data_IF_382185399672
#
_entry.id   IF_382185399672
#
_cell.length_a   1.000
_cell.length_b   1.000
_cell.length_c   1.000
_cell.angle_alpha   90.00
_cell.angle_beta   90.00
_cell.angle_gamma   90.00
#
_symmetry.space_group_name_H-M   'P 1'
#
loop_
_entity.id
_entity.type
_entity.pdbx_description
1 polymer ?
#
# COMPACT_ATOMS: atom_id res chain seq x y z
N UNK A 1 14.24 16.57 -3.44
CA UNK A 1 12.76 16.13 -3.17
C UNK A 1 12.60 15.65 -2.05
N UNK A 2 11.86 15.94 -1.18
CA UNK A 2 11.44 15.22 0.13
C UNK A 2 10.30 14.00 -0.47
N UNK A 3 10.62 12.82 -0.07
CA UNK A 3 10.31 11.53 -0.31
C UNK A 3 9.32 10.90 1.23
N UNK A 4 8.66 10.30 1.06
CA UNK A 4 7.63 9.67 1.98
C UNK A 4 7.23 8.19 1.52
N UNK A 5 7.08 7.21 2.27
CA UNK A 5 7.03 5.48 2.32
C UNK A 5 5.51 5.84 2.70
N UNK A 6 4.52 5.25 1.51
CA UNK A 6 3.47 5.23 2.48
C UNK A 6 3.00 3.40 1.95
N UNK A 7 2.65 2.63 3.86
CA UNK A 7 2.56 1.44 3.83
C UNK A 7 1.20 1.48 3.43
N UNK A 8 0.37 1.01 2.47
CA UNK A 8 -1.19 0.87 2.61
C UNK A 8 -1.66 -0.46 2.80
N UNK A 9 -2.54 -0.53 4.10
CA UNK A 9 -3.47 -1.88 4.72
C UNK A 9 -2.73 -2.88 4.50
N UNK A 10 -1.33 -2.87 4.84
CA UNK A 10 -0.85 -3.94 5.57
C UNK A 10 -1.21 -4.74 6.92
N UNK A 11 -2.39 -5.18 6.77
CA UNK A 11 -3.06 -5.78 8.03
C UNK A 11 -3.74 -7.14 8.07
N UNK A 12 -3.46 -7.20 9.42
CA UNK A 12 -3.58 -8.97 9.85
C UNK A 12 -4.53 -9.63 9.23
N UNK A 13 -6.03 -9.06 8.42
CA UNK A 13 -6.82 -9.58 8.03
C UNK A 13 -6.44 -10.46 6.57
N UNK A 14 -5.09 -9.59 5.91
CA UNK A 14 -4.54 -9.86 4.58
C UNK A 14 -3.92 -11.21 4.95
N UNK A 15 -3.51 -12.10 5.78
CA UNK A 15 -2.60 -12.78 6.10
C UNK A 15 -3.51 -14.23 6.54
N UNK A 16 -2.50 -15.24 6.81
CA UNK A 16 -2.82 -16.63 6.88
C UNK A 16 -4.14 -17.03 8.31
N UNK A 17 -5.14 -17.13 8.00
CA UNK A 17 -5.65 -17.10 9.11
C UNK A 17 -6.61 -15.84 9.70
N UNK A 18 -6.65 -14.99 8.28
CA UNK A 18 -7.29 -13.10 8.36
C UNK A 18 -8.70 -13.27 7.36
N UNK A 19 -9.43 -12.56 7.77
CA UNK A 19 -10.96 -12.73 7.10
C UNK A 19 -11.08 -12.26 5.41
N UNK A 20 -9.53 -11.99 5.22
CA UNK A 20 -9.53 -11.66 3.79
C UNK A 20 -8.32 -12.20 2.52
N UNK A 21 -7.40 -13.50 2.87
CA UNK A 21 -6.84 -14.33 2.92
C UNK A 21 -5.86 -13.93 1.13
N UNK A 22 -4.92 -13.39 1.25
CA UNK A 22 -4.56 -12.90 -0.16
C UNK A 22 -3.12 -14.02 -0.70
N UNK A 23 -2.71 -13.83 -1.60
CA UNK A 23 -1.69 -14.19 -2.74
C UNK A 23 -0.29 -13.92 -2.10
N UNK A 24 -0.04 -15.13 -1.34
CA UNK A 24 1.14 -14.46 -0.60
C UNK A 24 1.82 -13.51 -0.21
N UNK A 25 0.78 -12.93 0.82
CA UNK A 25 1.03 -11.63 1.59
C UNK A 25 2.25 -11.52 2.44
N UNK A 26 2.83 -12.51 3.41
CA UNK A 26 4.21 -12.90 3.64
C UNK A 26 5.05 -12.28 3.06
N UNK A 27 5.12 -12.89 1.47
CA UNK A 27 6.31 -12.22 0.64
C UNK A 27 5.99 -10.55 0.45
N UNK A 28 5.31 -10.43 -0.14
CA UNK A 28 4.95 -8.81 -0.25
C UNK A 28 5.40 -8.29 1.61
N UNK A 29 4.69 -8.07 2.49
CA UNK A 29 5.26 -7.79 3.52
C UNK A 29 6.72 -7.70 4.08
N UNK A 30 7.20 -9.14 3.57
CA UNK A 30 8.70 -8.97 3.75
C UNK A 30 9.57 -8.12 2.91
N UNK A 31 9.17 -7.97 1.60
CA UNK A 31 9.45 -6.45 0.79
C UNK A 31 9.49 -5.27 1.49
N UNK A 32 8.09 -4.91 1.74
CA UNK A 32 7.91 -3.85 2.34
C UNK A 32 8.59 -3.50 3.57
N UNK A 33 9.00 -4.71 4.36
CA UNK A 33 9.69 -4.07 5.60
C UNK A 33 11.05 -4.32 5.23
N UNK A 34 11.44 -4.50 4.21
CA UNK A 34 12.99 -4.56 3.34
C UNK A 34 12.59 -2.95 3.10
N UNK A 35 11.81 -1.79 2.65
CA UNK A 35 11.85 -1.05 2.29
C UNK A 35 11.94 -0.08 3.49
N UNK A 36 10.80 -0.59 4.28
CA UNK A 36 10.86 0.41 5.81
C UNK A 36 11.91 0.56 6.52
N UNK A 37 12.96 -0.51 5.85
CA UNK A 37 14.36 -0.20 6.98
C UNK A 37 14.90 0.78 6.42
N UNK A 38 15.10 0.73 5.04
CA UNK A 38 15.52 1.71 4.95
C UNK A 38 15.04 3.43 5.07
N UNK A 39 13.90 3.51 5.17
CA UNK A 39 13.26 4.88 5.60
C UNK A 39 13.66 4.86 6.97
N UNK A 40 13.54 3.88 7.49
CA UNK A 40 13.55 4.01 9.16
C UNK A 40 15.68 4.37 9.56
N UNK A 41 16.50 4.00 8.66
CA UNK A 41 17.54 4.35 8.83
C UNK A 41 18.09 5.33 8.18
N UNK A 42 17.35 5.80 7.22
CA UNK A 42 17.95 7.36 6.60
C UNK A 42 16.79 8.60 7.59
N UNK A 43 15.95 8.02 8.35
CA UNK A 43 15.29 8.85 9.30
C UNK A 43 14.13 9.46 8.10
N UNK A 44 13.59 9.15 7.01
CA UNK A 44 13.01 9.75 6.20
C UNK A 44 11.35 9.94 6.59
N UNK A 45 10.62 9.87 6.29
CA UNK A 45 8.94 10.53 6.43
C UNK A 45 8.70 8.90 6.22
N UNK A 46 7.79 8.16 6.88
CA UNK A 46 7.31 7.14 7.38
C UNK A 46 5.60 7.08 7.37
N UNK A 47 4.49 6.78 6.69
CA UNK A 47 3.35 6.72 6.99
C UNK A 47 2.50 5.42 6.77
N UNK A 48 1.71 5.30 7.26
CA UNK A 48 0.94 4.03 7.37
C UNK A 48 -0.50 4.18 7.51
N UNK A 49 -0.74 3.38 6.14
CA UNK A 49 -2.65 3.63 6.52
C UNK A 49 -3.52 2.43 6.77
N UNK A 50 -3.98 2.39 7.68
CA UNK A 50 -4.97 1.24 8.32
C UNK A 50 -6.40 1.83 7.79
N UNK A 51 -7.10 0.77 6.94
CA UNK A 51 -8.67 0.78 6.84
C UNK A 51 -9.14 0.05 7.88
N UNK A 52 -9.95 0.69 8.42
CA UNK A 52 -11.22 0.15 9.05
C UNK A 52 -12.37 0.61 8.08
N UNK A 53 -12.85 -1.00 7.72
CA UNK A 53 -14.46 -0.74 7.90
C UNK A 53 -15.59 -0.22 8.65
N UNK A 54 -16.40 0.67 7.91
CA UNK A 54 -17.32 1.40 8.41
C UNK A 54 -18.71 0.47 7.43
N UNK A 55 -18.71 0.14 6.68
CA UNK A 55 -20.11 -0.30 5.87
C UNK A 55 -20.56 -1.47 6.52
N UNK A 56 -21.89 -1.23 6.13
CA UNK A 56 -23.06 -2.24 6.60
C UNK A 56 -22.85 -3.89 5.54
N UNK A 57 -22.28 -5.00 6.38
CA UNK A 57 -21.83 -6.33 5.73
C UNK A 57 -20.69 -6.29 5.75
N UNK A 58 -19.25 -5.43 6.08
CA UNK A 58 -18.35 -5.34 6.25
C UNK A 58 -17.82 -7.15 6.72
N UNK A 59 -16.87 -7.74 6.39
CA UNK A 59 -16.71 -8.64 6.20
C UNK A 59 -15.09 -8.77 7.16
N UNK A 60 -14.16 -8.24 7.36
CA UNK A 60 -12.64 -8.04 7.11
C UNK A 60 -12.80 -6.21 7.62
N UNK A 61 -11.26 -6.17 8.38
CA UNK A 61 -11.03 -4.86 9.00
C UNK A 61 -12.34 -4.22 9.86
N UNK A 62 -13.02 -5.09 10.42
CA UNK A 62 -13.61 -4.79 11.34
C UNK A 62 -12.58 -3.80 12.74
N UNK A 63 -13.54 -2.61 13.31
CA UNK A 63 -13.13 -1.98 14.63
C UNK A 63 -13.14 -2.91 15.41
N UNK A 64 -11.73 -2.81 16.61
CA UNK A 64 -11.58 -3.51 17.79
C UNK A 64 -11.60 -5.04 17.25
N UNK A 65 -10.83 -5.62 16.44
CA UNK A 65 -10.56 -6.85 15.93
C UNK A 65 -9.05 -6.73 16.14
N UNK A 66 -8.44 -8.28 16.11
CA UNK A 66 -6.94 -8.13 15.80
C UNK A 66 -6.67 -8.07 14.25
N UNK A 67 -7.65 -8.41 13.18
CA UNK A 67 -7.65 -8.59 11.57
C UNK A 67 -7.32 -7.04 11.48
N UNK A 68 -7.64 -6.13 12.17
CA UNK A 68 -7.90 -4.95 11.41
C UNK A 68 -6.46 -4.47 11.89
N UNK A 69 -5.43 -4.94 12.55
CA UNK A 69 -4.05 -4.11 13.17
C UNK A 69 -3.02 -4.41 12.17
N UNK A 70 -2.58 -3.37 11.69
CA UNK A 70 -0.97 -3.45 11.20
C UNK A 70 -0.63 -4.89 11.77
N UNK A 71 0.29 -5.44 10.24
CA UNK A 71 1.06 -6.60 10.54
C UNK A 71 2.17 -6.40 10.93
N UNK A 72 2.72 -7.42 12.41
CA UNK A 72 3.84 -7.42 12.61
C UNK A 72 5.27 -6.80 12.38
N UNK A 73 5.30 -7.48 10.97
CA UNK A 73 6.46 -6.62 10.28
C UNK A 73 7.01 -5.50 9.28
N UNK A 74 5.53 -5.06 9.79
CA UNK A 74 6.00 -3.29 9.53
C UNK A 74 5.07 -2.33 10.31
N UNK A 75 4.84 -3.06 11.80
CA UNK A 75 4.60 -2.54 12.86
C UNK A 75 5.12 -1.32 13.46
N UNK A 76 4.18 -0.11 13.32
CA UNK A 76 4.17 1.45 13.82
C UNK A 76 5.26 1.29 14.61
N UNK A 77 6.36 2.59 14.66
CA UNK A 77 7.18 2.76 15.84
C UNK A 77 6.74 4.53 15.97
N UNK A 78 6.94 4.62 17.09
CA UNK A 78 6.35 6.13 17.98
C UNK A 78 6.60 7.33 17.49
N UNK A 79 7.26 7.23 15.80
CA UNK A 79 7.87 8.00 15.50
C UNK A 79 7.08 8.18 13.76
N UNK A 80 5.82 7.56 13.57
CA UNK A 80 6.07 6.76 12.50
C UNK A 80 4.00 7.32 12.28
N UNK A 81 3.57 7.96 11.61
CA UNK A 81 2.40 8.57 11.13
C UNK A 81 1.73 7.23 10.57
N UNK A 82 -0.02 7.01 11.29
CA UNK A 82 -0.94 6.14 10.89
C UNK A 82 -2.05 7.08 10.36
N UNK A 83 -2.71 7.22 9.55
CA UNK A 83 -3.68 7.40 8.54
C UNK A 83 -4.92 6.23 8.66
N UNK A 84 -5.91 6.25 9.44
CA UNK A 84 -7.08 5.71 9.14
C UNK A 84 -7.95 6.03 7.75
N UNK A 85 -8.68 5.17 7.44
CA UNK A 85 -9.49 5.68 6.15
C UNK A 85 -10.43 4.21 6.31
N UNK A 86 -11.45 5.06 5.66
CA UNK A 86 -12.87 4.09 5.45
C UNK A 86 -13.25 3.48 3.84
N UNK A 87 -12.23 4.02 3.19
CA UNK A 87 -12.43 3.53 1.46
C UNK A 87 -10.96 3.19 1.21
N UNK A 88 -10.92 2.96 -0.50
CA UNK A 88 -10.04 2.53 -1.12
C UNK A 88 -9.10 3.49 -1.14
N UNK A 89 -9.39 4.44 -1.82
CA UNK A 89 -8.58 5.66 -1.98
C UNK A 89 -7.60 6.39 -0.82
N UNK A 90 -7.09 5.87 -0.47
CA UNK A 90 -6.08 6.87 0.69
C UNK A 90 -6.60 8.30 1.44
N UNK A 91 -6.63 8.90 0.01
CA UNK A 91 -6.86 10.39 0.38
C UNK A 91 -8.31 10.69 0.74
N UNK A 92 -9.10 9.95 0.36
CA UNK A 92 -10.87 10.02 0.26
C UNK A 92 -11.35 10.25 1.47
N UNK A 93 -11.32 11.54 2.91
CA UNK A 93 -12.12 11.76 3.86
C UNK A 93 -10.86 11.49 4.84
N UNK A 94 -9.29 11.61 4.36
CA UNK A 94 -8.48 11.40 5.37
C UNK A 94 -7.76 12.53 5.44
N UNK A 95 -6.06 12.96 6.27
CA UNK A 95 -5.70 13.80 6.37
C UNK A 95 -4.61 13.53 6.13
N UNK A 96 -4.41 12.56 4.72
CA UNK A 96 -3.23 12.18 4.37
C UNK A 96 -2.50 13.33 3.04
N UNK A 97 -3.44 13.99 2.27
CA UNK A 97 -2.98 15.24 1.65
C UNK A 97 -2.36 16.68 2.11
N UNK A 98 -3.38 16.78 3.61
CA UNK A 98 -2.85 17.85 4.10
C UNK A 98 -1.11 17.83 5.21
N UNK A 99 -1.30 16.08 5.28
CA UNK A 99 -0.03 15.63 6.04
C UNK A 99 1.27 15.84 4.98
N UNK A 100 1.14 14.62 3.84
CA UNK A 100 2.41 14.99 2.85
C UNK A 100 2.49 16.66 2.84
N UNK A 101 1.58 17.68 2.26
CA UNK A 101 1.42 18.99 2.07
C UNK A 101 2.35 19.79 2.79
N UNK A 102 1.95 19.35 4.62
CA UNK A 102 2.75 19.66 5.43
C UNK A 102 4.31 19.41 5.75
N UNK A 103 4.67 18.37 5.53
CA UNK A 103 5.66 17.60 5.45
C UNK A 103 6.13 18.19 3.87
N UNK A 104 5.75 18.62 2.94
CA UNK A 104 6.46 19.25 1.96
C UNK A 104 6.54 17.97 1.22
N UNK A 105 6.38 16.92 1.21
CA UNK A 105 6.66 15.95 0.33
C UNK A 105 5.93 15.96 -1.23
N UNK A 106 7.27 15.69 -1.74
CA UNK A 106 6.98 15.94 -3.29
C UNK A 106 7.05 14.22 -4.24
N UNK A 107 7.25 13.31 -3.45
CA UNK A 107 7.79 11.95 -4.04
C UNK A 107 7.35 10.80 -3.43
N UNK A 108 6.26 10.30 -3.16
CA UNK A 108 5.76 8.87 -2.45
C UNK A 108 6.09 7.58 -2.84
N UNK A 109 6.61 6.66 -2.17
CA UNK A 109 6.76 5.16 -2.29
C UNK A 109 6.34 4.41 -1.76
N UNK A 110 5.67 3.11 -2.13
CA UNK A 110 4.14 2.93 -2.29
C UNK A 110 4.07 1.54 -2.23
N UNK A 111 3.51 1.19 -1.11
CA UNK A 111 3.78 -0.58 -0.73
C UNK A 111 3.09 -0.72 -0.23
N UNK A 112 1.79 -1.92 0.20
CA UNK A 112 0.75 -2.65 0.56
C UNK A 112 -0.11 -2.88 -0.64
N UNK A 113 -1.34 -3.18 0.13
CA UNK A 113 -2.73 -4.38 -0.65
C UNK A 113 -3.72 -3.62 -0.55
N UNK A 114 -5.04 -4.27 -1.27
CA UNK A 114 -4.64 -4.87 -2.42
C UNK A 114 -4.11 -3.97 -3.52
N UNK A 115 -3.34 -4.70 -4.58
CA UNK A 115 -3.23 -4.24 -5.97
C UNK A 115 -3.97 -3.46 -6.61
N UNK A 116 -5.24 -4.10 -7.16
CA UNK A 116 -6.13 -3.82 -7.71
C UNK A 116 -7.46 -3.00 -6.97
N UNK A 117 -6.94 -2.61 -5.98
CA UNK A 117 -8.30 -1.82 -5.40
C UNK A 117 -7.23 -0.58 -4.28
N UNK A 118 -6.83 -0.94 -2.81
CA UNK A 118 -6.38 0.15 -2.20
C UNK A 118 -5.19 1.10 -3.08
N UNK A 119 -4.18 0.18 -3.44
CA UNK A 119 -3.09 0.59 -4.20
C UNK A 119 -3.45 1.58 -5.72
N UNK A 120 -4.19 0.81 -6.29
CA UNK A 120 -4.35 1.12 -7.87
C UNK A 120 -5.02 2.80 -7.54
N UNK A 121 -6.04 2.72 -6.18
CA UNK A 121 -7.07 4.14 -5.94
C UNK A 121 -5.82 4.88 -5.52
N UNK A 122 -5.11 4.15 -4.67
CA UNK A 122 -4.18 5.25 -4.21
C UNK A 122 -3.27 6.36 -4.78
N UNK A 123 -2.27 5.07 -5.97
CA UNK A 123 -1.62 5.35 -6.55
C UNK A 123 -2.32 6.41 -7.62
N UNK A 124 -3.14 6.38 -8.67
CA UNK A 124 -3.60 7.24 -9.44
C UNK A 124 -4.40 8.43 -8.40
N UNK A 125 -4.78 8.59 -7.37
CA UNK A 125 -4.85 9.95 -6.74
C UNK A 125 -3.98 11.10 -6.46
N UNK A 126 -3.06 10.20 -5.92
CA UNK A 126 -1.54 10.31 -5.55
C UNK A 126 -0.43 11.02 -7.05
N UNK A 127 -0.56 10.78 -8.46
CA UNK A 127 -0.74 11.19 -9.31
C UNK A 127 -1.34 12.36 -9.91
N UNK A 128 -2.64 12.16 -9.75
CA UNK A 128 -3.43 13.67 -9.34
C UNK A 128 -3.41 14.75 -8.65
N UNK A 129 -3.42 14.32 -7.33
CA UNK A 129 -2.21 15.79 -7.15
C UNK A 129 -1.10 15.84 -6.95
N UNK A 130 -0.53 15.46 -8.07
CA UNK A 130 0.91 15.61 -8.14
C UNK A 130 2.06 15.05 -8.22
N UNK A 131 1.84 14.03 -6.79
CA UNK A 131 2.68 13.81 -6.31
C UNK A 131 3.93 12.68 -7.53
N UNK A 132 5.23 12.63 -7.29
CA UNK A 132 5.93 11.77 -8.59
C UNK A 132 5.50 10.14 -7.43
N UNK A 133 5.32 9.03 -7.77
CA UNK A 133 4.92 7.98 -7.39
C UNK A 133 5.83 7.03 -7.80
N UNK A 134 6.17 5.72 -7.16
CA UNK A 134 7.40 4.75 -7.05
C UNK A 134 6.31 3.74 -7.04
N UNK A 135 5.93 2.77 -7.10
CA UNK A 135 5.03 1.56 -6.71
C UNK A 135 6.32 -0.05 -6.50
N UNK A 136 6.55 0.09 -5.35
CA UNK A 136 7.34 -1.17 -5.26
C UNK A 136 6.41 -2.60 -5.32
N UNK A 137 6.71 -3.36 -6.50
CA UNK A 137 5.87 -4.21 -6.96
C UNK A 137 5.70 -5.57 -6.49
N UNK A 138 6.63 -5.85 -5.56
CA UNK A 138 7.01 -7.33 -5.31
C UNK A 138 6.59 -6.67 -3.41
N UNK A 139 6.34 -6.03 -3.10
CA UNK A 139 5.87 -4.86 -2.23
C UNK A 139 4.68 -4.79 -1.84
N UNK A 140 3.92 -5.29 -3.02
CA UNK A 140 2.75 -5.41 -3.14
C UNK A 140 1.60 -6.16 -3.57
N UNK A 141 0.93 -6.94 -3.19
CA UNK A 141 -0.71 -8.33 -3.65
C UNK A 141 -1.73 -8.06 -3.59
N UNK A 142 -2.08 -8.73 -4.10
CA UNK A 142 -3.63 -9.18 -4.47
C UNK A 142 -4.13 -10.60 -3.62
N UNK A 143 -5.80 -10.95 -4.29
CA UNK A 143 -6.15 -12.05 -4.45
C UNK A 143 -6.83 -12.87 -5.87
N UNK A 144 -7.07 -13.98 -6.18
CA UNK A 144 -7.58 -14.35 -7.09
C UNK A 144 -9.17 -13.47 -7.36
N UNK A 145 -9.12 -12.98 -8.70
CA UNK A 145 -10.85 -11.96 -8.63
C UNK A 145 -11.46 -13.00 -9.63
N UNK A 146 -12.76 -12.84 -9.35
CA UNK A 146 -13.72 -13.36 -10.51
C UNK A 146 -14.80 -12.38 -11.35
N UNK A 147 -14.67 -12.35 -12.55
CA UNK A 147 -15.61 -11.69 -13.46
C UNK A 147 -16.60 -13.16 -13.94
N UNK A 148 -17.59 -12.42 -13.98
CA UNK A 148 -18.82 -13.62 -15.01
C UNK A 148 -18.68 -14.80 -15.02
N UNK A 149 -18.41 -15.49 -13.79
CA UNK A 149 -18.03 -16.61 -13.99
C UNK A 149 -16.42 -17.28 -14.40
N UNK A 150 -15.40 -15.92 -14.67
CA UNK A 150 -14.39 -16.58 -15.19
C UNK A 150 -12.98 -16.31 -14.08
N UNK A 151 -12.66 -16.98 -13.67
CA UNK A 151 -11.48 -16.83 -12.31
C UNK A 151 -10.25 -16.16 -13.43
N UNK A 152 -10.11 -14.96 -12.47
CA UNK A 152 -8.58 -14.22 -12.90
C UNK A 152 -7.70 -15.12 -11.72
N UNK A 153 -6.21 -14.96 -11.84
CA UNK A 153 -5.28 -15.27 -10.95
C UNK A 153 -4.86 -14.62 -10.35
N UNK A 154 -4.25 -14.49 -9.39
CA UNK A 154 -3.98 -13.32 -8.43
C UNK A 154 -2.30 -12.33 -9.38
N UNK A 155 -1.92 -13.28 -9.55
CA UNK A 155 -0.54 -13.00 -10.86
C UNK A 155 -0.86 -12.39 -11.80
N UNK A 156 -1.97 -12.81 -12.35
CA UNK A 156 -2.19 -12.28 -14.16
C UNK A 156 -3.12 -10.38 -13.53
N UNK A 157 -3.75 -10.76 -12.19
CA UNK A 157 -4.97 -9.51 -11.94
C UNK A 157 -3.69 -8.55 -10.73
N UNK A 158 -2.46 -8.70 -10.56
CA UNK A 158 -1.57 -8.46 -9.91
C UNK A 158 -0.49 -7.53 -11.26
N UNK A 159 -0.31 -8.25 -12.31
CA UNK A 159 0.50 -7.68 -13.02
C UNK A 159 -0.25 -7.11 -14.32
N UNK A 160 -1.60 -6.95 -14.22
CA UNK A 160 -2.60 -6.17 -15.29
C UNK A 160 -2.05 -4.62 -14.83
N UNK A 161 -2.68 -4.58 -13.30
CA UNK A 161 -2.64 -3.48 -12.75
C UNK A 161 -1.33 -2.52 -12.37
N UNK A 162 0.00 -3.41 -12.22
CA UNK A 162 1.21 -2.70 -12.01
C UNK A 162 1.49 -2.58 -13.44
N UNK A 163 1.05 -3.20 -14.99
CA UNK A 163 1.51 -2.53 -16.03
C UNK A 163 0.91 -1.50 -16.26
N UNK A 164 -0.73 -1.23 -15.92
CA UNK A 164 -1.42 -0.37 -15.90
C UNK A 164 -0.94 1.12 -15.31
N UNK A 165 -0.21 1.03 -14.10
CA UNK A 165 0.01 1.97 -13.32
C UNK A 165 1.74 2.54 -13.81
N UNK A 166 2.30 1.35 -14.47
CA UNK A 166 3.89 1.52 -15.01
C UNK A 166 3.25 2.72 -16.78
N UNK A 167 2.37 2.27 -17.36
CA UNK A 167 2.20 3.11 -18.15
C UNK A 167 2.36 4.22 -18.87
N UNK A 168 3.80 4.03 -19.38
CA UNK A 168 4.66 5.81 -19.64
C UNK A 168 5.18 6.75 -18.59
N UNK A 169 4.90 5.70 -17.69
CA UNK A 169 5.09 6.27 -15.93
C UNK A 169 3.97 7.62 -16.50
N UNK A 170 3.01 7.33 -16.32
CA UNK A 170 1.85 8.49 -16.47
C UNK A 170 1.03 8.60 -14.87
N UNK A 171 1.50 7.49 -14.43
CA UNK A 171 0.76 7.46 -12.68
C UNK A 171 2.01 7.13 -11.71
N UNK A 172 3.34 6.10 -12.36
CA UNK A 172 3.96 5.90 -11.33
C UNK A 172 4.95 5.04 -12.08
N UNK A 173 6.22 5.20 -11.46
CA UNK A 173 7.16 4.13 -11.83
C UNK A 173 6.85 2.55 -11.41
N UNK A 174 7.34 1.44 -11.72
CA UNK A 174 6.93 0.40 -11.24
C UNK A 174 8.64 -0.12 -10.80
N UNK A 175 9.24 -0.69 -9.88
CA UNK A 175 9.88 -1.38 -9.94
C UNK A 175 10.17 -2.33 -8.48
N UNK A 176 10.92 -2.82 -8.56
CA UNK A 176 10.85 -4.17 -7.32
C UNK A 176 12.08 -3.57 -5.76
N UNK A 177 11.53 -4.17 -4.91
CA UNK A 177 12.49 -3.53 -3.27
C UNK A 177 14.01 -3.65 -3.82
N UNK A 178 14.62 -4.32 -4.67
CA UNK A 178 15.96 -4.92 -4.78
C UNK A 178 16.71 -3.49 -5.36
N UNK A 179 15.65 -3.16 -6.63
CA UNK A 179 15.84 -1.99 -7.25
C UNK A 179 16.02 -0.88 -6.50
N UNK A 180 15.26 -0.75 -6.11
CA UNK A 180 14.68 0.65 -5.11
C UNK A 180 15.82 0.63 -4.13
N UNK A 181 16.29 -0.06 -3.32
CA UNK A 181 17.23 -0.22 -2.21
C UNK A 181 18.64 -0.28 -2.72
N UNK A 182 18.90 -0.79 -3.93
CA UNK A 182 20.36 -0.92 -4.64
C UNK A 182 20.96 1.07 -5.50
N UNK A 183 19.39 1.40 -5.77
CA UNK A 183 19.48 2.75 -6.11
C UNK A 183 19.35 4.03 -5.08
N UNK A 184 19.09 3.60 -3.62
CA UNK A 184 18.99 4.12 -2.60
C UNK A 184 20.03 4.17 -1.87
N UNK A 185 21.35 3.29 -1.88
CA UNK A 185 22.34 2.95 -1.36
C UNK A 185 23.28 4.47 -1.24
#
# INVERSE_FOLDING_TARGET
MNEALLLVDIQNDYFEGGNMELHQPEKAAQKAKEVLKVFREKQKTVIHVQHIANNEGATFFLPDTVGVQIHDDVQPIANERIIQKHHPNSFLRTNLLETLQTEKIDRLVICGMMTHVCIDATVRAASDFGFQCIVIEDACTTKDLEFQGNLIPAVHAHQSFMSALEFGDIYATVMSANCFITKSK
#
